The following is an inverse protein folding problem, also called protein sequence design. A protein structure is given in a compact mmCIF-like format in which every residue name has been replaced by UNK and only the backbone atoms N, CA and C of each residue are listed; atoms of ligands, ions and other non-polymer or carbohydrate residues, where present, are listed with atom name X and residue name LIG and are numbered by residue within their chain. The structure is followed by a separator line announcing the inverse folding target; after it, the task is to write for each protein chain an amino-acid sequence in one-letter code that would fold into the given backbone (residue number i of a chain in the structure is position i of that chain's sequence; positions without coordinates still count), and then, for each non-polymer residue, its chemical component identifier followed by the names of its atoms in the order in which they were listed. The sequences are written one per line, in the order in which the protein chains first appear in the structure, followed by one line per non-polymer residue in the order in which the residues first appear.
data_IF_176806147705
#
_entry.id   IF_176806147705
#
_cell.length_a   1.000
_cell.length_b   1.000
_cell.length_c   1.000
_cell.angle_alpha   90.00
_cell.angle_beta   90.00
_cell.angle_gamma   90.00
#
_symmetry.space_group_name_H-M   'P 1'
#
loop_
_entity.id
_entity.type
_entity.pdbx_description
1 polymer ?
#
# COMPACT_ATOMS: atom_id res chain seq x y z
N UNK A 1 -25.18 7.92 3.56
CA UNK A 1 -24.38 8.44 5.13
C UNK A 1 -23.00 9.21 4.76
N UNK A 2 -22.59 9.82 6.13
CA UNK A 2 -21.08 10.36 5.74
C UNK A 2 -20.29 9.06 6.09
N UNK A 3 -20.70 8.11 6.39
CA UNK A 3 -19.97 7.06 7.06
C UNK A 3 -20.07 5.60 4.97
N UNK A 4 -21.06 5.87 4.44
CA UNK A 4 -21.24 4.80 3.17
C UNK A 4 -21.30 3.53 4.43
N UNK A 5 -22.15 3.79 5.38
CA UNK A 5 -22.73 2.53 5.86
C UNK A 5 -23.71 1.67 4.96
N UNK A 6 -23.94 0.38 4.15
CA UNK A 6 -24.28 -0.51 3.59
C UNK A 6 -24.69 -1.49 4.68
N UNK A 7 -26.23 -2.13 4.40
CA UNK A 7 -26.77 -2.78 5.02
C UNK A 7 -27.15 -4.07 4.42
N UNK A 8 -26.40 -5.33 4.85
CA UNK A 8 -26.26 -6.36 4.14
C UNK A 8 -27.60 -7.34 4.53
N UNK A 9 -28.13 -7.26 5.54
CA UNK A 9 -29.12 -8.02 6.60
C UNK A 9 -29.97 -6.97 7.26
N UNK A 10 -31.27 -7.14 7.54
CA UNK A 10 -32.61 -6.07 8.25
C UNK A 10 -32.82 -4.70 7.08
N UNK A 11 -32.53 -3.66 8.21
CA UNK A 11 -32.81 -2.25 7.73
C UNK A 11 -32.05 -1.70 8.99
N UNK A 12 -32.14 -0.09 7.86
CA UNK A 12 -31.24 1.18 9.24
C UNK A 12 -32.23 1.42 9.87
N UNK A 13 -32.05 1.93 11.47
CA UNK A 13 -33.21 2.64 12.27
C UNK A 13 -33.46 4.02 11.43
N UNK A 14 -35.04 4.40 11.73
CA UNK A 14 -34.94 5.73 10.91
C UNK A 14 -35.39 6.46 11.66
N UNK A 15 -35.49 8.04 11.06
CA UNK A 15 -35.94 9.45 12.00
C UNK A 15 -37.56 9.04 12.89
N UNK A 16 -38.06 8.18 12.47
CA UNK A 16 -38.87 7.87 13.61
C UNK A 16 -38.91 7.11 14.11
N UNK A 17 -37.73 5.57 14.34
CA UNK A 17 -37.24 5.42 15.32
C UNK A 17 -36.22 5.93 16.63
N UNK A 18 -35.84 7.24 15.94
CA UNK A 18 -34.80 8.08 16.69
C UNK A 18 -35.88 8.54 17.67
N UNK A 19 -36.79 9.51 17.03
CA UNK A 19 -38.07 10.21 17.58
C UNK A 19 -38.27 9.31 18.95
N UNK A 20 -39.03 8.76 17.99
CA UNK A 20 -39.70 7.66 19.38
C UNK A 20 -38.91 6.98 20.65
N UNK A 21 -37.41 7.25 20.76
CA UNK A 21 -36.93 6.41 21.33
C UNK A 21 -36.64 4.84 21.60
N UNK A 22 -36.62 4.48 20.07
CA UNK A 22 -37.01 2.89 19.97
C UNK A 22 -35.45 2.46 20.42
N UNK A 23 -35.78 1.03 21.28
CA UNK A 23 -34.33 0.18 21.23
C UNK A 23 -34.03 -0.46 20.46
N UNK A 24 -33.66 0.02 19.47
CA UNK A 24 -33.03 -0.93 18.19
C UNK A 24 -31.96 -0.80 17.85
N UNK A 25 -31.17 -1.87 17.55
CA UNK A 25 -29.50 -1.83 17.10
C UNK A 25 -29.48 -2.13 16.14
N UNK A 26 -28.17 -1.76 15.48
CA UNK A 26 -27.83 -2.01 13.80
C UNK A 26 -26.23 -3.01 14.39
N UNK A 27 -25.92 -3.83 13.93
CA UNK A 27 -24.77 -4.51 14.41
C UNK A 27 -23.80 -4.60 13.38
N UNK A 28 -21.94 -4.06 13.25
CA UNK A 28 -21.28 -4.54 12.62
C UNK A 28 -20.66 -5.97 12.27
N UNK A 29 -20.23 -5.97 11.10
CA UNK A 29 -20.53 -7.44 10.32
C UNK A 29 -19.52 -8.43 10.65
N UNK A 30 -18.39 -7.95 12.52
CA UNK A 30 -18.26 -9.03 13.03
C UNK A 30 -18.44 -9.56 14.74
N UNK A 31 -19.02 -8.18 14.55
CA UNK A 31 -19.94 -8.63 16.06
C UNK A 31 -20.76 -10.44 15.96
N UNK A 32 -21.20 -10.56 15.33
CA UNK A 32 -22.15 -11.82 15.37
C UNK A 32 -20.83 -13.09 15.42
N UNK A 33 -19.80 -13.25 14.93
CA UNK A 33 -18.78 -13.78 14.50
C UNK A 33 -18.05 -13.86 16.46
N UNK A 34 -18.25 -12.57 16.94
CA UNK A 34 -17.73 -12.66 18.22
C UNK A 34 -18.42 -13.11 19.15
N UNK A 35 -19.79 -13.22 19.16
CA UNK A 35 -20.96 -13.88 20.21
C UNK A 35 -21.15 -15.18 19.68
N UNK A 36 -20.20 -15.59 18.94
CA UNK A 36 -20.53 -17.05 18.37
C UNK A 36 -21.87 -17.44 17.51
N UNK A 37 -22.07 -16.45 16.76
CA UNK A 37 -23.71 -16.42 16.43
C UNK A 37 -23.43 -15.98 14.74
N UNK A 38 -24.75 -16.72 13.97
CA UNK A 38 -24.47 -16.24 12.71
C UNK A 38 -25.21 -14.87 12.82
N UNK A 39 -24.96 -14.16 11.46
CA UNK A 39 -25.45 -12.72 10.97
C UNK A 39 -27.21 -12.85 11.06
N UNK A 40 -27.66 -13.81 10.22
CA UNK A 40 -29.14 -14.28 9.99
C UNK A 40 -30.03 -14.45 11.45
N UNK A 41 -29.21 -15.02 12.17
CA UNK A 41 -30.04 -15.54 13.31
C UNK A 41 -30.12 -14.32 14.43
N UNK A 42 -29.11 -13.80 14.60
CA UNK A 42 -29.50 -12.31 15.18
C UNK A 42 -30.14 -11.04 14.81
N UNK A 43 -30.41 -11.10 13.47
CA UNK A 43 -31.67 -10.23 13.22
C UNK A 43 -32.61 -10.98 14.04
N UNK A 44 -33.52 -9.84 15.07
CA UNK A 44 -34.81 -9.99 15.56
C UNK A 44 -34.62 -10.47 17.17
N UNK A 45 -33.28 -10.47 17.00
CA UNK A 45 -32.64 -11.08 18.76
C UNK A 45 -32.38 -9.70 19.55
N UNK A 46 -32.24 -9.75 20.91
CA UNK A 46 -31.89 -9.12 21.63
C UNK A 46 -30.64 -8.80 22.11
N UNK A 47 -29.97 -7.87 22.06
CA UNK A 47 -28.65 -7.44 22.68
C UNK A 47 -28.65 -6.37 23.79
N UNK A 48 -28.00 -7.13 24.92
CA UNK A 48 -27.71 -6.32 26.07
C UNK A 48 -26.84 -5.31 26.03
N UNK A 49 -26.93 -3.38 26.01
CA UNK A 49 -25.85 -2.99 25.78
C UNK A 49 -26.13 -1.94 27.04
N UNK A 50 -25.17 -1.99 27.98
CA UNK A 50 -25.12 -1.53 29.53
C UNK A 50 -26.29 -1.88 30.59
N UNK A 51 -26.99 -3.39 30.44
CA UNK A 51 -27.90 -3.75 31.07
C UNK A 51 -29.73 -3.62 30.44
N UNK A 52 -29.32 -2.81 29.22
CA UNK A 52 -30.48 -2.38 28.59
C UNK A 52 -30.68 -3.14 27.54
N UNK A 53 -31.67 -4.13 27.59
CA UNK A 53 -32.39 -4.95 25.98
C UNK A 53 -32.56 -3.84 24.72
N UNK A 54 -31.43 -4.14 23.40
CA UNK A 54 -32.03 -3.40 22.05
C UNK A 54 -32.33 -4.83 21.27
N UNK A 55 -33.61 -4.68 20.18
CA UNK A 55 -33.95 -5.32 19.21
C UNK A 55 -32.67 -5.47 18.07
N UNK A 56 -32.19 -6.38 17.83
CA UNK A 56 -31.26 -6.22 16.64
C UNK A 56 -32.38 -6.00 15.55
N UNK A 57 -31.76 -5.47 14.14
CA UNK A 57 -32.81 -4.61 13.23
C UNK A 57 -32.08 -4.66 12.24
N UNK A 58 -30.99 -4.92 11.96
CA UNK A 58 -30.32 -5.43 10.66
C UNK A 58 -28.63 -5.07 11.34
N UNK A 59 -27.75 -5.57 9.84
CA UNK A 59 -26.32 -6.04 10.37
C UNK A 59 -25.54 -5.35 9.20
N UNK A 60 -24.76 -4.68 9.39
CA UNK A 60 -23.94 -3.76 8.15
C UNK A 60 -22.56 -4.72 7.57
N UNK A 61 -22.79 -4.06 6.44
CA UNK A 61 -21.80 -5.34 5.64
C UNK A 61 -20.05 -4.89 6.08
N UNK A 62 -19.38 -5.38 5.67
CA UNK A 62 -18.17 -5.59 5.86
C UNK A 62 -17.29 -4.67 5.36
N UNK A 63 -16.88 -3.42 5.87
CA UNK A 63 -15.97 -2.63 5.34
C UNK A 63 -14.10 -2.47 5.96
N UNK A 64 -13.56 -3.33 6.65
CA UNK A 64 -12.43 -4.12 7.14
C UNK A 64 -11.79 -3.31 8.14
N UNK A 65 -10.94 -3.59 8.63
CA UNK A 65 -10.28 -2.96 10.04
C UNK A 65 -8.98 -1.91 8.86
N UNK A 66 -8.89 -1.11 8.77
CA UNK A 66 -7.95 0.23 8.65
C UNK A 66 -6.90 -0.15 9.20
N UNK A 67 -6.73 -0.70 10.11
CA UNK A 67 -5.48 -0.83 11.09
C UNK A 67 -5.55 0.08 12.30
N UNK A 68 -6.95 1.10 12.11
CA UNK A 68 -7.39 2.22 13.55
C UNK A 68 -7.61 1.24 14.76
N UNK A 69 -7.72 1.84 16.03
CA UNK A 69 -7.75 1.52 17.00
C UNK A 69 -9.55 1.57 17.27
N UNK A 70 -9.95 1.83 16.10
CA UNK A 70 -11.42 1.72 16.12
C UNK A 70 -11.70 0.96 14.91
N UNK A 71 -12.45 -0.62 15.40
CA UNK A 71 -12.41 -1.26 14.12
C UNK A 71 -14.04 -0.76 13.87
N UNK A 72 -14.82 -0.38 12.65
CA UNK A 72 -15.86 -0.37 12.53
C UNK A 72 -16.59 -1.79 12.05
N UNK A 73 -15.94 -2.85 11.99
CA UNK A 73 -16.91 -3.77 12.00
C UNK A 73 -16.97 -4.54 12.84
N UNK A 74 -17.14 -3.99 14.46
CA UNK A 74 -17.19 -4.43 15.65
C UNK A 74 -17.92 -3.77 16.56
N UNK A 75 -18.40 -2.25 15.44
CA UNK A 75 -19.58 -1.14 16.18
C UNK A 75 -20.59 -1.57 16.44
N UNK A 76 -21.23 -1.17 17.36
CA UNK A 76 -23.08 -1.08 17.37
C UNK A 76 -23.59 0.13 17.42
N UNK A 77 -24.60 0.16 16.47
CA UNK A 77 -25.10 1.57 16.24
C UNK A 77 -26.41 1.85 16.67
N UNK A 78 -27.20 2.65 17.35
CA UNK A 78 -28.22 2.48 18.18
C UNK A 78 -28.63 3.88 17.74
N UNK A 79 -29.80 4.49 17.77
CA UNK A 79 -30.46 5.77 17.87
C UNK A 79 -29.72 6.88 18.91
N UNK A 80 -29.79 8.01 18.05
CA UNK A 80 -29.02 9.27 18.99
C UNK A 80 -29.61 9.37 20.39
N UNK A 81 -30.68 9.32 20.08
CA UNK A 81 -31.64 10.43 21.31
C UNK A 81 -32.07 9.07 22.31
N UNK A 82 -31.64 7.40 21.69
CA UNK A 82 -31.62 6.41 22.87
C UNK A 82 -30.47 6.16 23.65
N UNK A 83 -29.22 6.64 23.02
CA UNK A 83 -28.24 6.80 23.55
C UNK A 83 -27.72 7.83 24.51
N UNK A 84 -28.67 8.72 24.64
CA UNK A 84 -28.78 10.03 25.08
C UNK A 84 -29.55 9.80 26.64
N UNK A 85 -31.21 9.22 26.09
CA UNK A 85 -31.69 9.50 27.43
C UNK A 85 -31.58 7.96 28.25
N UNK A 86 -31.35 6.78 27.41
CA UNK A 86 -31.41 6.03 28.15
C UNK A 86 -29.47 5.30 28.38
N UNK A 87 -28.86 5.45 27.91
CA UNK A 87 -27.77 4.55 27.81
C UNK A 87 -26.21 5.36 28.59
N UNK A 88 -26.40 6.82 28.00
CA UNK A 88 -25.13 7.28 28.21
C UNK A 88 -25.55 8.82 30.09
N UNK A 89 -26.44 9.53 29.35
CA UNK A 89 -27.33 9.92 29.83
C UNK A 89 -26.54 11.59 29.82
N UNK A 90 -25.96 12.00 29.21
CA UNK A 90 -25.77 13.20 28.82
C UNK A 90 -25.98 13.46 27.36
N UNK A 91 -26.16 15.12 27.10
CA UNK A 91 -26.50 15.51 25.84
C UNK A 91 -25.33 16.18 25.32
N UNK A 92 -23.85 15.90 25.58
CA UNK A 92 -22.78 16.21 25.25
C UNK A 92 -22.41 15.18 24.14
N UNK A 93 -22.28 15.87 22.93
CA UNK A 93 -21.48 14.87 21.45
C UNK A 93 -20.38 14.83 21.80
N UNK A 94 -19.95 13.66 21.25
CA UNK A 94 -18.53 13.49 21.18
C UNK A 94 -17.70 13.94 20.18
N UNK A 95 -18.44 13.29 18.94
CA UNK A 95 -18.32 13.81 17.67
C UNK A 95 -19.29 14.22 16.50
N UNK A 96 -19.04 15.17 15.91
CA UNK A 96 -19.98 15.19 14.32
C UNK A 96 -19.37 14.84 13.09
N UNK A 97 -19.69 13.91 12.73
CA UNK A 97 -19.41 13.64 11.11
C UNK A 97 -20.27 13.79 10.05
N UNK A 98 -19.36 15.04 9.22
CA UNK A 98 -19.81 15.85 8.36
C UNK A 98 -19.74 15.50 7.03
N UNK A 99 -20.73 15.00 5.87
CA UNK A 99 -19.85 14.86 4.48
C UNK A 99 -20.22 16.18 3.75
N UNK A 100 -19.51 16.69 3.44
CA UNK A 100 -19.31 18.36 2.39
C UNK A 100 -19.57 17.42 0.89
N UNK A 101 -20.14 18.35 0.03
CA UNK A 101 -20.59 18.04 -1.36
C UNK A 101 -19.81 17.54 -2.06
N UNK A 102 -18.66 18.46 -2.19
CA UNK A 102 -17.76 17.98 -3.08
C UNK A 102 -16.23 18.12 -2.09
N UNK A 103 -14.83 17.86 -2.55
CA UNK A 103 -13.72 17.67 -2.67
C UNK A 103 -13.07 19.24 -2.48
N UNK A 104 -13.60 20.29 -3.48
CA UNK A 104 -12.72 21.39 -3.14
C UNK A 104 -13.49 22.72 -1.96
N UNK A 105 -14.84 22.39 -1.98
CA UNK A 105 -15.73 22.73 -1.09
C UNK A 105 -15.42 22.54 0.74
N UNK A 106 -14.13 21.57 0.47
CA UNK A 106 -14.10 20.88 1.80
C UNK A 106 -13.54 21.83 2.99
N UNK A 107 -12.91 23.14 2.05
CA UNK A 107 -12.32 24.20 3.09
C UNK A 107 -13.10 25.38 3.38
N UNK A 108 -13.83 25.54 2.75
CA UNK A 108 -15.15 26.62 3.04
C UNK A 108 -16.08 26.06 4.02
N UNK A 109 -16.30 24.55 3.80
CA UNK A 109 -17.34 23.93 4.88
C UNK A 109 -16.49 24.20 6.20
N UNK A 110 -15.43 23.40 6.64
CA UNK A 110 -14.71 23.37 7.82
C UNK A 110 -14.39 25.15 8.11
N UNK A 111 -14.59 25.96 7.48
CA UNK A 111 -14.30 27.31 7.81
C UNK A 111 -15.84 27.80 8.29
N UNK A 112 -16.96 27.49 7.52
CA UNK A 112 -18.04 27.79 7.95
C UNK A 112 -17.94 27.23 9.56
N UNK A 113 -18.25 25.48 9.50
CA UNK A 113 -18.63 25.04 10.28
C UNK A 113 -18.22 25.31 11.59
N UNK A 114 -16.45 25.61 11.82
CA UNK A 114 -15.89 26.37 12.79
C UNK A 114 -16.93 27.41 13.22
N UNK A 115 -16.98 28.80 11.88
CA UNK A 115 -17.66 29.73 13.06
C UNK A 115 -18.82 29.62 13.08
N UNK A 116 -19.90 28.40 13.14
CA UNK A 116 -21.16 27.93 13.41
C UNK A 116 -20.88 27.25 15.00
N UNK A 117 -20.01 26.23 15.16
CA UNK A 117 -19.46 25.75 16.47
C UNK A 117 -18.67 27.15 17.39
N UNK A 118 -18.14 27.96 17.03
CA UNK A 118 -17.57 29.23 17.75
C UNK A 118 -19.01 30.09 18.44
N UNK A 119 -19.99 30.09 17.58
CA UNK A 119 -20.96 30.89 17.83
C UNK A 119 -21.95 29.95 19.29
N UNK A 120 -22.23 29.01 18.57
CA UNK A 120 -23.13 28.15 19.09
C UNK A 120 -22.58 27.39 20.87
N UNK A 121 -21.26 27.75 20.88
CA UNK A 121 -20.19 27.25 21.84
C UNK A 121 -20.02 28.88 22.74
N UNK A 122 -20.69 30.20 21.80
CA UNK A 122 -20.47 31.37 22.56
C UNK A 122 -19.30 31.90 22.71
N UNK A 123 -17.89 31.35 21.64
CA UNK A 123 -16.61 31.67 22.39
C UNK A 123 -16.11 32.86 21.74
N UNK A 124 -15.56 33.42 22.03
CA UNK A 124 -15.12 35.24 21.93
C UNK A 124 -14.11 35.11 20.89
N UNK A 125 -13.87 36.34 19.73
CA UNK A 125 -12.30 35.95 19.50
C UNK A 125 -11.51 36.16 19.93
N UNK A 126 -10.30 35.76 19.94
CA UNK A 126 -9.04 35.47 20.24
C UNK A 126 -9.22 34.61 21.39
N UNK A 127 -10.24 33.68 21.44
CA UNK A 127 -10.26 32.53 22.79
C UNK A 127 -9.67 31.32 21.91
N UNK A 128 -9.04 30.50 22.61
CA UNK A 128 -8.78 28.92 21.73
C UNK A 128 -10.30 28.77 21.59
N UNK A 129 -10.50 27.47 20.52
CA UNK A 129 -11.38 26.48 20.51
C UNK A 129 -11.03 25.28 21.17
N UNK A 130 -12.49 25.05 21.39
CA UNK A 130 -13.07 24.00 22.90
C UNK A 130 -13.30 22.62 21.60
N UNK A 131 -12.97 22.68 20.20
CA UNK A 131 -13.56 21.59 19.27
C UNK A 131 -12.27 21.55 18.28
N UNK A 132 -12.16 20.69 18.27
CA UNK A 132 -10.98 20.01 16.82
C UNK A 132 -12.41 19.40 15.78
N UNK A 133 -11.78 20.00 14.80
CA UNK A 133 -11.99 20.17 13.27
C UNK A 133 -11.01 18.91 13.03
N UNK A 134 -11.09 17.77 12.18
CA UNK A 134 -10.32 16.87 11.13
C UNK A 134 -11.26 16.93 9.99
N UNK A 135 -10.09 16.93 9.03
CA UNK A 135 -10.27 16.33 7.61
C UNK A 135 -10.03 14.87 7.57
N UNK A 136 -10.62 13.90 6.79
CA UNK A 136 -10.42 12.93 6.74
C UNK A 136 -9.24 12.73 5.19
N UNK A 137 -9.51 13.79 4.51
CA UNK A 137 -8.42 13.97 3.29
C UNK A 137 -6.89 14.46 3.66
N UNK A 138 -6.96 14.70 4.85
CA UNK A 138 -5.58 15.44 5.07
C UNK A 138 -4.63 14.56 5.93
N UNK A 139 -5.97 13.45 6.66
CA UNK A 139 -5.14 12.36 7.54
C UNK A 139 -4.31 11.39 5.90
N UNK A 140 -5.61 10.83 5.04
CA UNK A 140 -5.24 10.36 3.67
C UNK A 140 -4.25 11.20 3.19
N UNK A 141 -3.76 12.13 2.66
CA UNK A 141 -2.43 12.56 2.77
C UNK A 141 -1.75 13.05 3.09
N UNK A 142 -1.45 12.76 4.25
CA UNK A 142 -0.18 12.50 4.98
C UNK A 142 0.58 11.60 4.95
N UNK A 143 -0.68 10.53 4.92
CA UNK A 143 -0.05 9.06 4.67
C UNK A 143 0.13 8.64 3.41
N UNK A 144 -0.37 9.10 2.55
CA UNK A 144 0.13 8.88 0.97
C UNK A 144 1.59 9.64 0.69
N UNK A 145 2.06 10.82 1.30
CA UNK A 145 2.82 11.49 1.37
C UNK A 145 4.35 10.86 1.44
N UNK A 146 3.82 10.22 3.22
CA UNK A 146 4.96 9.11 3.77
C UNK A 146 5.35 7.81 3.15
N UNK A 147 4.33 7.37 2.54
CA UNK A 147 4.45 5.86 1.82
C UNK A 147 5.31 6.50 0.43
N UNK A 148 5.18 7.87 -0.19
CA UNK A 148 5.81 8.29 -1.60
C UNK A 148 7.06 8.51 -0.75
N UNK A 149 7.48 9.12 0.57
CA UNK A 149 8.69 9.49 1.06
C UNK A 149 9.28 8.06 0.89
N UNK A 150 9.16 7.47 1.62
CA UNK A 150 9.40 5.73 2.08
C UNK A 150 9.75 5.28 0.23
N UNK A 151 9.00 5.05 -0.36
CA UNK A 151 8.99 4.56 -2.03
C UNK A 151 10.38 5.21 -2.71
N UNK A 152 10.06 6.74 -2.44
CA UNK A 152 11.29 7.44 -3.15
C UNK A 152 12.68 6.98 -2.48
N UNK A 153 12.84 7.00 -1.35
CA UNK A 153 14.21 6.37 -0.51
C UNK A 153 14.39 5.40 -0.69
N UNK A 154 13.75 4.39 -1.06
CA UNK A 154 13.48 2.92 -1.25
C UNK A 154 13.93 2.84 -2.91
N UNK A 155 13.27 3.45 -3.77
CA UNK A 155 13.95 3.59 -4.92
C UNK A 155 15.48 4.34 -5.19
N UNK A 156 15.79 5.15 -4.69
CA UNK A 156 17.21 5.56 -4.61
C UNK A 156 17.89 4.36 -4.06
N UNK A 157 17.77 3.76 -3.10
CA UNK A 157 18.49 2.86 -2.53
C UNK A 157 18.50 1.70 -3.08
N UNK A 158 17.62 1.24 -4.18
CA UNK A 158 17.73 0.30 -5.22
C UNK A 158 18.68 0.79 -5.92
N UNK A 159 18.22 2.33 -7.05
CA UNK A 159 19.18 2.90 -7.65
C UNK A 159 21.07 2.09 -7.36
N UNK A 160 20.86 3.11 -6.48
CA UNK A 160 22.64 2.93 -6.34
C UNK A 160 23.07 1.64 -5.90
N UNK A 161 22.29 0.49 -5.72
CA UNK A 161 22.80 -0.94 -5.33
C UNK A 161 22.54 -1.54 -6.53
N UNK A 162 22.31 -1.33 -7.68
CA UNK A 162 21.96 -1.29 -9.14
C UNK A 162 23.43 -1.08 -9.79
N UNK A 163 23.87 0.26 -8.99
CA UNK A 163 24.61 1.01 -9.97
C UNK A 163 25.97 0.42 -9.76
N UNK A 164 26.24 0.09 -8.25
CA UNK A 164 27.20 -0.69 -7.72
C UNK A 164 27.18 -2.23 -8.17
N UNK A 165 26.14 -2.70 -8.26
CA UNK A 165 26.02 -4.27 -9.27
C UNK A 165 26.53 -3.91 -10.55
N UNK A 166 25.88 -3.08 -11.44
CA UNK A 166 26.47 -2.72 -12.56
C UNK A 166 28.01 -2.64 -13.15
N UNK A 167 28.56 -2.04 -12.15
CA UNK A 167 29.90 -1.46 -12.17
C UNK A 167 30.71 -3.16 -12.01
N UNK A 168 29.98 -3.59 -10.92
CA UNK A 168 30.36 -5.28 -10.34
C UNK A 168 30.65 -6.10 -11.97
N UNK A 169 29.41 -5.99 -12.50
CA UNK A 169 29.39 -7.19 -13.68
C UNK A 169 30.30 -6.63 -14.67
N UNK A 170 30.30 -5.11 -15.04
CA UNK A 170 31.34 -4.43 -16.04
C UNK A 170 32.96 -5.23 -15.77
N UNK A 171 33.24 -4.92 -14.35
CA UNK A 171 34.34 -5.62 -14.09
C UNK A 171 34.70 -6.70 -14.16
N UNK A 172 34.06 -8.15 -13.48
CA UNK A 172 33.87 -9.13 -13.88
C UNK A 172 34.28 -9.32 -15.73
N UNK A 173 33.20 -9.09 -16.70
CA UNK A 173 32.96 -8.34 -18.18
C UNK A 173 34.20 -8.50 -18.31
N UNK A 174 35.05 -6.79 -17.96
CA UNK A 174 36.37 -7.03 -18.17
C UNK A 174 37.71 -7.61 -18.02
N UNK A 175 37.72 -8.34 -17.16
CA UNK A 175 38.93 -9.55 -16.45
C UNK A 175 38.61 -10.57 -17.33
N UNK A 176 36.57 -11.12 -17.72
CA UNK A 176 36.92 -12.28 -18.32
C UNK A 176 37.20 -11.95 -19.57
N UNK A 177 37.59 -10.61 -20.30
CA UNK A 177 37.77 -10.75 -21.83
C UNK A 177 39.64 -10.73 -21.85
N UNK A 178 40.27 -10.17 -20.76
CA UNK A 178 41.59 -9.91 -21.03
C UNK A 178 42.11 -11.27 -20.14
N UNK A 179 41.50 -12.19 -19.73
CA UNK A 179 41.71 -13.81 -19.41
C UNK A 179 41.22 -14.46 -20.94
N UNK A 180 40.73 -14.17 -21.38
CA UNK A 180 39.81 -14.93 -22.84
C UNK A 180 40.43 -14.46 -23.86
N UNK A 181 41.14 -13.45 -24.12
CA UNK A 181 42.14 -12.71 -25.01
C UNK A 181 42.47 -13.66 -26.35
N UNK A 182 43.36 -14.57 -26.48
CA UNK A 182 44.00 -15.70 -27.20
C UNK A 182 42.97 -15.98 -28.11
N UNK A 183 41.50 -16.80 -26.86
CA UNK A 183 40.41 -17.04 -28.03
C UNK A 183 39.63 -16.16 -28.29
N UNK A 184 39.60 -15.20 -27.92
CA UNK A 184 38.79 -13.89 -28.82
C UNK A 184 40.05 -14.26 -30.11
N UNK A 185 41.00 -14.04 -30.14
CA UNK A 185 42.21 -13.86 -31.52
C UNK A 185 42.04 -14.79 -32.27
N UNK A 186 42.01 -16.50 -32.06
CA UNK A 186 41.66 -17.09 -33.28
C UNK A 186 40.28 -17.33 -33.21
N UNK A 187 39.12 -16.83 -32.98
CA UNK A 187 37.93 -16.73 -33.72
C UNK A 187 38.07 -15.40 -34.47
N UNK A 188 38.60 -14.76 -34.18
CA UNK A 188 38.66 -13.60 -35.25
C UNK A 188 39.28 -13.90 -36.32
N UNK A 189 40.79 -14.45 -36.58
CA UNK A 189 41.76 -15.17 -37.19
C UNK A 189 40.93 -15.95 -38.29
N UNK A 190 39.78 -16.43 -37.68
CA UNK A 190 39.06 -17.65 -38.62
C UNK A 190 37.40 -17.14 -38.98
N UNK A 191 37.51 -15.60 -38.90
CA UNK A 191 36.92 -15.27 -39.71
C UNK A 191 35.42 -14.77 -38.72
N UNK A 192 35.39 -14.43 -37.97
CA UNK A 192 34.33 -14.09 -36.90
C UNK A 192 34.20 -12.87 -36.44
N UNK A 193 33.13 -11.97 -37.03
CA UNK A 193 33.07 -10.70 -37.29
C UNK A 193 32.98 -9.91 -35.49
N UNK A 194 33.49 -8.59 -35.58
CA UNK A 194 33.44 -7.90 -34.58
C UNK A 194 31.83 -7.70 -33.83
N UNK A 195 30.66 -8.06 -34.61
CA UNK A 195 30.17 -8.38 -34.08
C UNK A 195 29.37 -9.59 -33.39
N UNK A 196 29.66 -10.41 -34.05
CA UNK A 196 29.92 -12.05 -33.53
C UNK A 196 30.33 -11.43 -32.43
N UNK A 197 31.58 -11.28 -31.62
CA UNK A 197 32.19 -11.23 -31.02
C UNK A 197 31.21 -10.26 -29.62
N UNK A 198 30.96 -9.03 -30.28
CA UNK A 198 30.10 -8.05 -29.35
C UNK A 198 28.44 -8.97 -28.76
N UNK A 199 28.16 -9.31 -29.57
CA UNK A 199 26.99 -10.31 -29.15
C UNK A 199 27.12 -11.20 -28.34
N UNK A 200 27.97 -12.25 -28.46
CA UNK A 200 28.50 -13.27 -27.48
C UNK A 200 28.87 -12.99 -26.03
N UNK A 201 29.83 -11.85 -25.54
CA UNK A 201 29.64 -10.96 -24.68
C UNK A 201 28.79 -10.03 -24.11
N UNK A 202 27.72 -9.88 -25.14
CA UNK A 202 26.55 -8.70 -24.53
C UNK A 202 25.34 -10.11 -24.06
N UNK A 203 25.12 -11.54 -24.92
CA UNK A 203 24.32 -12.42 -24.10
C UNK A 203 25.05 -12.81 -23.11
N UNK A 204 26.59 -13.02 -22.85
CA UNK A 204 26.76 -13.66 -21.54
C UNK A 204 26.65 -12.78 -20.33
N UNK A 205 26.14 -11.23 -20.39
CA UNK A 205 26.06 -10.14 -19.58
C UNK A 205 24.51 -10.47 -19.02
N UNK A 206 24.05 -10.66 -20.14
CA UNK A 206 22.49 -10.63 -20.12
C UNK A 206 21.99 -11.90 -19.67
N UNK A 207 22.37 -12.91 -19.73
CA UNK A 207 22.54 -14.50 -19.25
C UNK A 207 22.33 -13.81 -17.36
N UNK A 208 23.54 -13.38 -17.38
CA UNK A 208 23.84 -12.92 -15.75
C UNK A 208 23.13 -12.29 -14.95
N UNK A 209 22.72 -11.67 -15.58
CA UNK A 209 21.62 -10.08 -15.17
C UNK A 209 20.39 -11.08 -15.15
N UNK A 210 19.91 -11.74 -16.08
CA UNK A 210 18.26 -12.43 -15.85
C UNK A 210 18.24 -13.56 -14.68
N UNK A 211 19.52 -14.21 -14.36
CA UNK A 211 19.99 -15.26 -13.73
C UNK A 211 19.83 -14.47 -12.33
N UNK A 212 20.60 -13.38 -12.29
CA UNK A 212 20.87 -12.74 -10.82
C UNK A 212 19.12 -11.71 -10.77
N UNK A 213 18.45 -11.49 -11.65
CA UNK A 213 17.30 -10.77 -11.26
C UNK A 213 16.24 -12.26 -11.22
N UNK A 214 16.42 -13.16 -11.67
CA UNK A 214 15.37 -14.33 -11.41
C UNK A 214 15.38 -14.70 -9.61
N UNK A 215 16.56 -14.70 -9.91
CA UNK A 215 17.31 -15.02 -8.27
C UNK A 215 16.68 -14.08 -6.68
N UNK A 216 16.89 -12.72 -7.64
CA UNK A 216 16.17 -11.59 -6.80
C UNK A 216 15.35 -11.68 -6.53
N UNK A 217 14.13 -12.02 -7.54
CA UNK A 217 12.73 -12.05 -7.68
C UNK A 217 12.49 -13.50 -6.90
N UNK A 218 12.80 -14.10 -6.95
CA UNK A 218 12.53 -15.44 -5.95
C UNK A 218 13.09 -15.14 -4.61
N UNK A 219 14.04 -14.80 -4.16
CA UNK A 219 14.11 -14.13 -2.73
C UNK A 219 13.27 -13.03 -1.98
N UNK A 220 13.39 -12.41 -3.04
CA UNK A 220 12.06 -11.19 -2.61
C UNK A 220 10.82 -11.46 -2.34
N UNK A 221 10.64 -12.27 -3.50
CA UNK A 221 9.43 -12.45 -3.28
C UNK A 221 8.52 -13.58 -2.08
N UNK A 222 10.10 -14.60 -1.61
CA UNK A 222 9.84 -15.69 -1.14
C UNK A 222 9.99 -15.13 0.46
N UNK A 223 10.54 -13.75 0.66
CA UNK A 223 11.30 -12.83 1.94
C UNK A 223 9.78 -12.30 1.82
N UNK A 224 9.06 -11.67 1.16
CA UNK A 224 8.07 -11.01 0.90
C UNK A 224 6.83 -12.00 1.96
N UNK A 225 6.77 -13.11 1.47
CA UNK A 225 5.41 -13.90 2.10
C UNK A 225 5.88 -14.30 3.36
N UNK A 226 7.32 -14.58 3.80
CA UNK A 226 7.62 -14.91 4.90
C UNK A 226 7.65 -14.25 5.94
N UNK A 227 7.26 -12.95 5.90
CA UNK A 227 7.31 -11.83 6.50
C UNK A 227 5.47 -11.47 6.61
N UNK A 228 5.09 -11.37 5.80
CA UNK A 228 3.89 -11.46 5.50
C UNK A 228 3.10 -12.21 6.53
N UNK A 229 3.59 -13.32 6.58
CA UNK A 229 3.17 -14.25 7.73
C UNK A 229 3.74 -14.05 9.38
N UNK A 230 4.55 -13.79 9.46
CA UNK A 230 5.63 -13.32 11.30
C UNK A 230 4.68 -12.13 10.95
N UNK A 231 4.45 -11.05 10.48
CA UNK A 231 3.91 -9.63 10.78
C UNK A 231 2.19 -9.58 10.45
N UNK A 232 1.97 -10.41 10.11
CA UNK A 232 0.39 -10.32 9.81
C UNK A 232 0.28 -9.68 8.34
N UNK A 233 1.13 -8.89 8.10
CA UNK A 233 0.62 -7.67 6.96
C UNK A 233 0.31 -8.21 5.89
N UNK A 234 -0.39 -7.46 4.81
CA UNK A 234 -1.20 -8.37 3.55
C UNK A 234 -0.31 -7.32 2.78
N UNK A 235 0.61 -8.50 2.20
CA UNK A 235 1.70 -8.37 1.21
C UNK A 235 1.23 -7.92 0.27
N UNK A 236 0.94 -7.78 -1.07
CA UNK A 236 1.00 -7.57 -1.98
C UNK A 236 1.91 -7.72 -3.33
N UNK A 237 1.90 -8.94 -3.76
CA UNK A 237 3.52 -8.77 -5.07
C UNK A 237 2.17 -8.83 -6.29
N UNK A 238 3.04 -7.69 -6.94
CA UNK A 238 2.41 -7.06 -7.83
C UNK A 238 3.07 -7.86 -9.30
N UNK A 239 2.50 -9.21 -10.07
CA UNK A 239 3.20 -9.51 -11.12
C UNK A 239 3.71 -8.29 -11.94
N UNK A 240 3.16 -7.04 -12.24
CA UNK A 240 3.77 -6.49 -13.57
C UNK A 240 4.92 -5.58 -12.49
N UNK A 241 4.86 -5.53 -11.09
CA UNK A 241 6.45 -5.38 -10.49
C UNK A 241 7.49 -6.01 -11.12
N UNK A 242 7.04 -7.76 -10.73
CA UNK A 242 7.99 -8.49 -11.19
C UNK A 242 8.85 -8.81 -12.59
N UNK A 243 7.82 -8.06 -13.56
CA UNK A 243 8.16 -8.06 -14.98
C UNK A 243 8.95 -6.50 -15.28
N UNK A 244 8.62 -5.60 -14.61
CA UNK A 244 9.40 -4.62 -14.51
C UNK A 244 11.34 -4.87 -14.18
N UNK A 245 10.97 -5.24 -12.81
CA UNK A 245 12.13 -5.50 -12.16
C UNK A 245 13.01 -6.25 -13.19
N UNK A 246 12.58 -7.28 -13.74
CA UNK A 246 12.94 -8.82 -15.32
C UNK A 246 13.69 -7.81 -15.81
N UNK A 247 13.33 -6.74 -16.54
CA UNK A 247 13.36 -5.92 -17.64
C UNK A 247 14.47 -5.19 -17.52
N UNK A 248 14.34 -4.34 -16.23
CA UNK A 248 15.13 -3.51 -15.62
C UNK A 248 16.70 -3.84 -15.54
N UNK A 249 16.27 -5.28 -14.43
CA UNK A 249 17.65 -6.23 -14.93
C UNK A 249 18.81 -6.19 -16.03
N UNK A 250 17.37 -6.57 -17.01
CA UNK A 250 18.24 -6.99 -18.24
C UNK A 250 18.65 -5.90 -19.12
N UNK A 251 18.00 -4.54 -19.10
CA UNK A 251 18.52 -3.37 -19.20
C UNK A 251 20.05 -2.81 -18.70
N UNK A 252 19.97 -2.95 -17.19
CA UNK A 252 20.87 -2.38 -16.46
C UNK A 252 22.01 -3.84 -17.40
N UNK A 253 22.02 -4.88 -17.52
CA UNK A 253 23.19 -5.45 -17.58
C UNK A 253 23.12 -5.85 -19.47
N UNK A 254 22.67 -5.17 -19.83
CA UNK A 254 22.74 -4.65 -21.75
C UNK A 254 23.96 -3.46 -21.44
N UNK A 255 23.39 -2.33 -20.55
CA UNK A 255 23.81 -1.37 -20.26
C UNK A 255 25.33 -1.28 -20.07
N UNK A 256 25.84 -1.88 -18.74
CA UNK A 256 27.25 -2.09 -18.31
C UNK A 256 27.61 -3.12 -19.32
N UNK A 257 26.95 -4.06 -19.96
CA UNK A 257 27.88 -5.43 -20.58
C UNK A 257 28.26 -4.58 -22.21
N UNK A 258 28.15 -3.53 -22.31
CA UNK A 258 28.52 -2.97 -23.75
C UNK A 258 29.58 -1.97 -23.84
N UNK A 259 30.06 -1.79 -23.10
CA UNK A 259 31.28 -1.15 -22.92
C UNK A 259 32.65 -2.40 -22.89
N UNK A 260 32.51 -3.35 -22.02
CA UNK A 260 33.28 -4.36 -22.37
C UNK A 260 32.88 -5.54 -23.48
N UNK A 261 32.39 -5.60 -24.09
CA UNK A 261 31.82 -6.18 -25.13
C UNK A 261 32.57 -5.52 -26.56
N UNK A 262 32.52 -3.93 -26.68
CA UNK A 262 33.24 -3.43 -27.54
C UNK A 262 34.29 -3.61 -28.07
N UNK A 263 35.02 -3.14 -26.11
CA UNK A 263 36.84 -3.69 -25.81
C UNK A 263 36.98 -4.86 -26.65
N UNK A 264 36.24 -6.24 -26.39
CA UNK A 264 36.48 -7.58 -26.93
C UNK A 264 36.27 -7.58 -28.08
N UNK A 265 35.58 -7.13 -28.67
CA UNK A 265 35.32 -6.60 -30.30
C UNK A 265 36.08 -6.16 -31.01
N UNK A 266 36.89 -5.16 -30.47
CA UNK A 266 38.06 -4.16 -30.80
C UNK A 266 39.47 -4.91 -30.75
N UNK A 267 39.81 -6.00 -30.21
CA UNK A 267 41.10 -6.86 -30.18
C UNK A 267 41.34 -6.94 -31.22
N UNK A 268 43.15 -6.69 -31.70
CA UNK A 268 43.41 -6.83 -32.77
C UNK A 268 44.15 -8.42 -32.73
N UNK A 269 43.58 -9.88 -33.61
CA UNK A 269 43.93 -10.87 -33.51
C UNK A 269 45.27 -11.22 -33.47
N UNK A 270 46.11 -9.91 -34.48
CA UNK A 270 47.47 -10.32 -34.27
C UNK A 270 47.88 -10.14 -32.47
N UNK A 271 47.53 -8.92 -32.13
CA UNK A 271 47.95 -9.01 -30.87
C UNK A 271 47.84 -9.61 -30.06
N UNK A 272 46.18 -10.51 -29.99
CA UNK A 272 45.97 -11.20 -29.22
C UNK A 272 46.38 -12.78 -29.03
N UNK A 273 46.96 -13.07 -30.19
CA UNK A 273 48.08 -14.31 -30.71
C UNK A 273 49.89 -14.15 -29.87
N UNK A 274 49.90 -13.35 -29.55
CA UNK A 274 51.58 -12.58 -29.39
C UNK A 274 51.46 -12.49 -28.02
N UNK A 275 50.11 -12.45 -27.31
CA UNK A 275 50.08 -12.61 -25.82
C UNK A 275 50.57 -14.16 -25.51
N UNK A 276 51.65 -13.69 -24.52
CA UNK A 276 51.70 -14.91 -23.46
C UNK A 276 51.28 -14.55 -21.70
#
# INVERSE_FOLDING_TARGET
TAHNYTITAGRMFTAGDDAARRRVAVIGSAVPTLLNSNRDAMIGQQILIRGIAFDIIGALSEKGSQGSFFNPDEQILIPLQTARYRVIGTDRLRSITVQAVDLQSMNLAMIEIERVLRRQHKIRPGQDNDFQIRNQTDILATLQQTTDTFKYLLAGIAAVSLLVGGIGIMNIMLVSVTERTREIGVRKALGATRFNIMFQFLVEALVLCLVGGLIGVVLGSGGAIVLSRIAHWNTLISPLAILLAFVFSAAVGLFFGIWPARRAAALDPIVALRYE
#
